data_IF_686145094539
#
_entry.id   IF_686145094539
#
_cell.length_a   1.000
_cell.length_b   1.000
_cell.length_c   1.000
_cell.angle_alpha   90.00
_cell.angle_beta   90.00
_cell.angle_gamma   90.00
#
_symmetry.space_group_name_H-M   'P 1'
#
loop_
_entity.id
_entity.type
_entity.pdbx_description
1 polymer ?
#
# COMPACT_ATOMS: atom_id res chain seq x y z
N UNK A 1 8.25 1.35 -8.81
CA UNK A 1 9.58 0.58 -8.32
C UNK A 1 8.98 -0.29 -8.14
N UNK A 2 9.27 -1.34 -7.85
CA UNK A 2 8.61 -2.98 -7.76
C UNK A 2 8.56 -3.18 -6.12
N UNK A 3 7.22 -4.09 -5.68
CA UNK A 3 6.64 -4.24 -4.70
C UNK A 3 5.28 -3.59 -4.17
N UNK A 4 4.73 -2.85 -5.33
CA UNK A 4 3.55 -2.08 -4.50
C UNK A 4 2.30 -2.71 -5.28
N UNK A 5 0.98 -3.30 -4.94
CA UNK A 5 -0.03 -4.18 -5.76
C UNK A 5 -0.81 -2.76 -6.14
N UNK A 6 -0.71 -1.71 -5.99
CA UNK A 6 -1.79 -1.07 -6.48
C UNK A 6 -1.69 -1.01 -8.29
N UNK A 7 -0.48 -1.89 -8.63
CA UNK A 7 -0.15 -2.28 -10.24
C UNK A 7 -1.16 -3.57 -10.79
N UNK A 8 -1.79 -3.86 -9.57
CA UNK A 8 -2.52 -5.03 -10.05
C UNK A 8 -4.60 -4.46 -9.86
N UNK A 9 -4.90 -3.31 -9.81
CA UNK A 9 -5.64 -2.71 -9.85
C UNK A 9 -6.22 -2.20 -11.47
N UNK A 10 -6.67 -3.41 -12.22
CA UNK A 10 -7.35 -2.25 -13.34
C UNK A 10 -8.79 -2.26 -13.34
N UNK A 11 -9.19 -1.35 -13.81
CA UNK A 11 -10.73 -0.78 -14.59
C UNK A 11 -11.24 -1.64 -15.77
N UNK A 12 -12.33 -2.23 -15.26
CA UNK A 12 -13.15 -3.33 -16.59
C UNK A 12 -12.66 -4.50 -16.26
N UNK A 13 -13.74 -4.95 -16.98
CA UNK A 13 -14.29 -6.66 -17.21
C UNK A 13 -12.92 -7.54 -17.16
N UNK A 14 -12.41 -8.44 -17.05
CA UNK A 14 -11.88 -9.16 -17.21
C UNK A 14 -11.11 -10.05 -18.16
N UNK A 15 -10.10 -9.21 -19.26
CA UNK A 15 -10.11 -9.77 -20.75
C UNK A 15 -8.56 -10.86 -19.90
N UNK A 16 -8.95 -11.74 -20.59
CA UNK A 16 -8.23 -12.98 -20.86
C UNK A 16 -7.03 -12.48 -21.55
N UNK A 17 -5.87 -11.67 -20.93
CA UNK A 17 -4.80 -11.74 -21.89
C UNK A 17 -3.84 -13.30 -22.32
N UNK A 18 -4.05 -13.52 -23.61
CA UNK A 18 -3.08 -14.39 -23.86
C UNK A 18 -1.96 -13.70 -24.34
N UNK A 19 -0.76 -14.05 -22.81
CA UNK A 19 0.82 -13.38 -23.16
C UNK A 19 1.45 -13.63 -22.17
N UNK A 20 2.04 -14.62 -21.72
CA UNK A 20 2.74 -15.00 -20.36
C UNK A 20 2.47 -14.46 -19.20
N UNK A 21 2.01 -15.70 -17.79
CA UNK A 21 1.34 -15.54 -16.72
C UNK A 21 2.54 -15.07 -16.03
N UNK A 22 2.44 -13.39 -16.04
CA UNK A 22 2.43 -13.22 -14.71
C UNK A 22 1.28 -13.61 -13.82
N UNK A 23 1.03 -15.04 -13.42
CA UNK A 23 -0.50 -15.32 -12.71
C UNK A 23 -1.07 -13.91 -11.78
N UNK A 24 -1.85 -13.24 -11.89
CA UNK A 24 -2.83 -12.69 -11.19
C UNK A 24 -3.73 -13.86 -10.33
N UNK A 25 -2.22 -14.01 -9.17
CA UNK A 25 -2.92 -14.85 -8.44
C UNK A 25 -4.26 -15.02 -7.42
N UNK A 26 -4.75 -14.08 -7.84
CA UNK A 26 -6.44 -13.59 -7.41
C UNK A 26 -6.67 -12.56 -8.01
N UNK A 27 -8.13 -12.27 -7.81
CA UNK A 27 -9.44 -11.57 -8.58
C UNK A 27 -10.15 -11.26 -7.67
N UNK A 28 -10.82 -9.80 -7.19
CA UNK A 28 -12.06 -9.60 -6.49
C UNK A 28 -12.75 -8.69 -7.53
N UNK A 29 -14.05 -8.69 -7.13
CA UNK A 29 -14.88 -7.61 -8.10
C UNK A 29 -15.46 -6.33 -6.44
N UNK A 30 -14.54 -5.44 -6.22
CA UNK A 30 -15.35 -4.12 -5.75
C UNK A 30 -15.73 -3.12 -6.25
N UNK A 31 -16.32 -2.45 -5.23
CA UNK A 31 -17.01 -1.59 -5.30
C UNK A 31 -16.63 -0.35 -5.91
N UNK A 32 -16.71 0.54 -6.71
CA UNK A 32 -15.76 1.89 -7.35
C UNK A 32 -15.18 2.38 -5.83
N UNK A 33 -15.76 2.78 -5.18
CA UNK A 33 -15.17 3.21 -3.96
C UNK A 33 -14.33 2.50 -2.84
N UNK A 34 -14.27 1.26 -2.97
CA UNK A 34 -13.01 0.25 -2.76
C UNK A 34 -11.83 0.24 -3.64
N UNK A 35 -12.22 0.65 -4.61
CA UNK A 35 -11.44 0.81 -5.94
C UNK A 35 -11.19 2.00 -5.70
N UNK A 36 -11.49 3.02 -5.50
CA UNK A 36 -10.39 4.46 -5.07
C UNK A 36 -9.90 4.48 -3.80
N UNK A 37 -9.98 3.62 -3.04
CA UNK A 37 -9.35 3.66 -1.48
C UNK A 37 -7.92 2.96 -1.70
N UNK A 38 -8.27 1.64 -2.75
CA UNK A 38 -6.76 0.92 -2.52
C UNK A 38 -6.14 1.56 -3.60
N UNK A 39 -5.93 2.48 -4.87
CA UNK A 39 -5.26 3.12 -5.58
C UNK A 39 -5.09 3.80 -4.62
N UNK A 40 -5.27 4.55 -3.22
CA UNK A 40 -4.25 5.40 -2.58
C UNK A 40 -3.55 4.48 -1.31
N UNK A 41 -3.19 3.19 -1.38
CA UNK A 41 -2.62 2.45 -0.55
C UNK A 41 -1.94 1.37 -1.13
N UNK A 42 -1.02 1.36 0.13
CA UNK A 42 0.00 0.46 -0.60
C UNK A 42 0.65 -0.22 0.36
N UNK A 43 0.90 -1.48 0.54
CA UNK A 43 1.58 -2.63 1.25
C UNK A 43 3.26 -2.24 1.40
N UNK A 44 3.53 -2.13 2.10
CA UNK A 44 4.89 -2.26 2.38
C UNK A 44 5.20 -3.56 3.67
N UNK A 45 6.51 -4.03 4.13
CA UNK A 45 7.07 -4.75 4.67
C UNK A 45 8.29 -4.58 5.77
N UNK A 46 8.31 -4.35 7.03
CA UNK A 46 8.97 -3.41 7.49
C UNK A 46 10.00 -5.09 7.89
N UNK A 47 11.78 -4.34 7.75
CA UNK A 47 12.56 -4.94 7.96
C UNK A 47 12.74 -6.06 9.15
N UNK A 48 12.11 -5.63 10.39
CA UNK A 48 12.51 -6.11 11.51
C UNK A 48 10.94 -6.39 11.70
N UNK A 49 10.62 -7.91 12.51
CA UNK A 49 9.51 -8.44 13.11
C UNK A 49 8.81 -7.20 14.19
N UNK A 50 7.45 -6.88 14.43
CA UNK A 50 6.93 -6.35 15.03
C UNK A 50 7.31 -4.22 15.06
N UNK A 51 7.96 -4.36 14.20
CA UNK A 51 8.36 -2.49 13.94
C UNK A 51 7.05 -2.20 13.35
N UNK A 52 5.72 -3.06 12.81
CA UNK A 52 5.03 -2.35 12.05
C UNK A 52 4.31 -1.50 12.92
N UNK A 53 4.15 -1.63 14.28
CA UNK A 53 2.94 -1.48 15.09
C UNK A 53 3.48 0.07 15.54
N UNK A 54 5.10 0.45 15.43
CA UNK A 54 5.60 1.48 15.63
C UNK A 54 5.49 2.76 14.48
N UNK A 55 5.33 2.27 13.15
CA UNK A 55 5.53 2.93 12.00
C UNK A 55 4.16 4.37 12.33
N UNK A 56 2.56 4.11 12.69
CA UNK A 56 1.67 5.27 12.87
C UNK A 56 2.25 6.13 13.78
N UNK A 57 3.09 5.50 14.90
CA UNK A 57 3.76 7.03 16.10
C UNK A 57 4.68 7.84 15.12
N UNK A 58 5.55 7.21 14.67
CA UNK A 58 6.53 7.52 13.96
C UNK A 58 6.09 8.61 13.10
N UNK A 59 5.32 8.15 11.99
CA UNK A 59 4.84 9.49 11.23
C UNK A 59 3.76 10.38 11.75
N UNK A 60 3.32 10.07 13.31
CA UNK A 60 2.52 11.32 13.56
C UNK A 60 3.93 12.53 14.70
N UNK A 61 4.87 11.96 15.39
CA UNK A 61 5.89 12.50 15.41
C UNK A 61 6.38 13.46 14.58
N UNK A 62 5.97 12.95 13.02
CA UNK A 62 6.97 13.57 11.88
C UNK A 62 5.88 14.43 11.41
N UNK A 63 4.88 14.69 12.11
CA UNK A 63 3.65 15.69 11.31
C UNK A 63 2.99 14.90 10.02
N UNK A 64 3.22 13.89 9.57
CA UNK A 64 2.29 12.78 9.10
C UNK A 64 1.02 12.65 9.80
N UNK A 65 -0.25 12.97 9.20
CA UNK A 65 -1.19 12.34 9.87
C UNK A 65 -2.24 12.03 8.84
N UNK A 66 -2.08 12.46 7.39
CA UNK A 66 -2.98 11.91 6.84
C UNK A 66 -2.98 10.46 5.93
N UNK A 67 -1.99 10.05 6.81
CA UNK A 67 -1.94 8.27 7.00
C UNK A 67 -2.18 7.88 7.87
N UNK A 68 -2.97 6.58 7.52
CA UNK A 68 -3.32 5.29 8.58
C UNK A 68 -2.47 3.90 7.91
N UNK A 69 -1.66 3.62 9.20
CA UNK A 69 -1.05 2.45 9.07
C UNK A 69 -1.94 0.97 9.59
N UNK A 70 -2.46 0.32 9.06
CA UNK A 70 -2.98 -1.00 9.37
C UNK A 70 -1.95 -2.03 9.42
N UNK A 71 -1.42 -2.77 10.81
CA UNK A 71 -0.36 -3.93 11.04
C UNK A 71 -0.96 -4.98 10.13
N UNK A 72 -0.61 -5.67 9.03
CA UNK A 72 -1.60 -7.09 8.50
C UNK A 72 -0.97 -8.50 9.15
N UNK A 73 0.23 -8.64 9.85
CA UNK A 73 0.70 -9.34 10.79
C UNK A 73 2.16 -9.53 9.99
N UNK A 74 3.06 -10.25 10.86
CA UNK A 74 4.18 -10.50 10.56
C UNK A 74 4.95 -9.40 10.42
N UNK A 75 5.39 -8.69 9.24
CA UNK A 75 5.71 -7.78 9.28
C UNK A 75 5.17 -7.08 8.06
N UNK A 76 4.22 -6.93 7.73
CA UNK A 76 3.64 -6.47 6.78
C UNK A 76 2.60 -5.43 7.30
N UNK A 77 2.79 -3.61 6.75
CA UNK A 77 2.05 -2.76 7.09
C UNK A 77 0.75 -2.19 5.73
N UNK A 78 -0.19 -2.33 5.67
CA UNK A 78 -1.07 -1.12 4.74
C UNK A 78 -0.92 0.12 5.76
N UNK A 79 -0.75 0.83 3.99
CA UNK A 79 -0.37 2.34 4.40
C UNK A 79 -2.13 3.13 3.45
N UNK A 80 -2.71 3.52 3.91
CA UNK A 80 -4.03 4.18 3.64
C UNK A 80 -3.72 5.71 3.50
N UNK A 81 -3.57 6.63 2.30
CA UNK A 81 -3.74 8.05 2.64
C UNK A 81 -5.04 8.17 2.46
N UNK A 82 -5.25 9.44 2.85
CA UNK A 82 -6.70 10.71 2.72
C UNK A 82 -7.05 11.11 1.90
N UNK A 83 -5.89 11.95 1.29
CA UNK A 83 -5.78 12.39 -0.04
C UNK A 83 -4.94 11.66 -1.15
N UNK A 84 -5.09 11.90 -2.33
CA UNK A 84 -4.08 11.72 -2.94
C UNK A 84 -3.01 12.26 -3.40
N UNK A 85 -1.23 11.35 -3.44
CA UNK A 85 -0.33 11.66 -2.88
C UNK A 85 0.32 11.79 -2.06
N UNK A 86 -0.62 11.36 -0.42
CA UNK A 86 -0.32 11.41 0.47
C UNK A 86 0.93 10.16 0.83
N UNK A 87 0.39 9.30 -0.06
CA UNK A 87 1.23 8.15 0.77
C UNK A 87 2.88 7.82 -0.14
N UNK A 88 2.41 8.34 -1.64
CA UNK A 88 3.74 9.08 -2.25
C UNK A 88 4.46 10.21 -1.90
N UNK A 89 4.38 10.74 -1.08
CA UNK A 89 5.33 11.84 -0.75
C UNK A 89 5.40 11.34 0.42
N UNK A 90 5.05 10.55 1.58
CA UNK A 90 5.64 10.11 2.73
C UNK A 90 6.28 8.72 2.45
N UNK A 91 6.38 8.35 0.95
CA UNK A 91 7.39 7.25 0.79
C UNK A 91 8.79 7.85 -0.15
N UNK A 92 8.70 9.35 -0.36
CA UNK A 92 9.59 9.76 -0.96
C UNK A 92 10.24 10.22 0.02
N UNK A 93 9.47 10.56 0.87
CA UNK A 93 9.85 11.53 2.36
C UNK A 93 10.59 10.85 3.79
N UNK A 94 9.88 10.09 3.93
CA UNK A 94 10.36 9.06 4.95
C UNK A 94 11.04 8.21 4.71
N UNK A 95 11.34 7.60 3.55
CA UNK A 95 12.20 6.67 3.36
C UNK A 95 13.04 5.99 3.75
N UNK A 96 13.76 6.41 4.85
CA UNK A 96 14.52 5.84 6.03
C UNK A 96 13.70 5.48 7.21
N UNK A 97 12.63 5.54 7.30
CA UNK A 97 11.48 5.18 8.17
C UNK A 97 11.03 3.88 7.62
N UNK A 98 11.03 4.06 6.16
CA UNK A 98 10.21 2.66 5.22
C UNK A 98 11.66 1.32 5.57
N UNK A 99 12.71 1.64 5.82
CA UNK A 99 14.16 0.77 5.43
C UNK A 99 14.38 0.46 6.84
N UNK A 100 13.11 0.38 8.06
CA UNK A 100 13.40 -0.14 9.05
C UNK A 100 13.04 -1.52 9.54
#
# INVERSE_FOLDING_TARGET
>A
KEGSYAQAVRKGEAKKQEGKPNRVAFSYEAEENVLVRLKKAFVGVAEHPGMTYNIQNAFHSQGYFGVKVTPLGSNLTLLEGQEEGEVEALMTDAREWLNQ
#
